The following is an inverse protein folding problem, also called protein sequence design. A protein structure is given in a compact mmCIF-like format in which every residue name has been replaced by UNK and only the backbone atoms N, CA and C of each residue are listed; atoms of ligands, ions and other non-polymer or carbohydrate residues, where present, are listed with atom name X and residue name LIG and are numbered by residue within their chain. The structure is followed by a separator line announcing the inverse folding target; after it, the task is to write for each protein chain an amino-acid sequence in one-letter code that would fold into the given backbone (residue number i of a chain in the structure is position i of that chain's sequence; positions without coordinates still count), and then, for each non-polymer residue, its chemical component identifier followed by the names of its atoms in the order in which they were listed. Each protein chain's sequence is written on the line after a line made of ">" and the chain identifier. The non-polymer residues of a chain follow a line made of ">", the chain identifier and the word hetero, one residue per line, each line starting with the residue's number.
data_IF_320737708996
#
_entry.id   IF_320737708996
#
_cell.length_a   1.000
_cell.length_b   1.000
_cell.length_c   1.000
_cell.angle_alpha   90.00
_cell.angle_beta   90.00
_cell.angle_gamma   90.00
#
_symmetry.space_group_name_H-M   'P 1'
#
loop_
_entity.id
_entity.type
_entity.pdbx_description
1 polymer ?
#
# COMPACT_ATOMS: atom_id res chain seq x y z
N UNK A 1 1.62 2.71 19.66
CA UNK A 1 0.58 1.99 18.61
C UNK A 1 0.45 2.41 17.38
N UNK A 2 0.60 2.35 16.56
CA UNK A 2 0.38 2.44 15.48
C UNK A 2 -1.03 2.47 15.09
N UNK A 3 -1.54 3.36 14.52
CA UNK A 3 -3.15 3.67 13.96
C UNK A 3 -3.09 3.11 12.55
N UNK A 4 -2.46 3.69 11.77
CA UNK A 4 -2.35 3.24 10.30
C UNK A 4 -1.22 3.41 9.29
N UNK A 5 -0.73 3.16 8.63
CA UNK A 5 -0.13 3.60 7.67
C UNK A 5 -0.41 4.17 6.08
N UNK A 6 0.01 5.18 5.87
CA UNK A 6 -0.36 6.52 4.80
C UNK A 6 -0.22 6.25 3.33
N UNK A 7 -0.20 5.82 2.66
CA UNK A 7 0.03 5.73 1.14
C UNK A 7 -0.40 6.68 0.35
N UNK A 8 0.91 7.71 -0.37
CA UNK A 8 0.00 8.75 -1.45
C UNK A 8 -0.24 8.30 -2.53
N UNK A 9 -0.97 8.41 -3.17
CA UNK A 9 -1.58 7.38 -4.44
C UNK A 9 -1.95 8.32 -5.59
N UNK A 10 -1.81 8.52 -6.94
CA UNK A 10 -1.81 9.09 -7.99
C UNK A 10 -3.89 8.71 -8.25
N UNK A 11 -4.07 7.95 -8.06
CA UNK A 11 -5.78 7.29 -8.45
C UNK A 11 -5.63 6.37 -7.24
N UNK A 12 -6.90 6.90 -6.04
CA UNK A 12 -6.97 6.46 -5.04
C UNK A 12 -8.24 5.30 -5.33
N UNK A 13 -8.87 5.33 -6.81
CA UNK A 13 -9.81 4.23 -7.25
C UNK A 13 -8.48 2.83 -7.37
N UNK A 14 -8.03 2.98 -8.45
CA UNK A 14 -7.13 1.54 -9.02
C UNK A 14 -6.44 1.55 -7.39
N UNK A 15 -5.61 2.41 -6.34
CA UNK A 15 -5.14 2.10 -5.06
C UNK A 15 -5.74 1.16 -4.28
N UNK A 16 -6.87 1.62 -3.83
CA UNK A 16 -8.24 0.63 -3.41
C UNK A 16 -8.59 -0.32 -3.73
N UNK A 17 -8.78 -0.69 -4.98
CA UNK A 17 -8.61 -1.68 -5.74
C UNK A 17 -7.57 -3.06 -5.23
N UNK A 18 -6.88 -2.50 -6.08
CA UNK A 18 -5.10 -3.02 -5.42
C UNK A 18 -5.11 -3.73 -4.16
N UNK A 19 -4.82 -2.51 -2.92
CA UNK A 19 -4.52 -2.91 -1.61
C UNK A 19 -5.82 -3.77 -0.82
N UNK A 20 -7.58 -3.81 -1.43
CA UNK A 20 -8.17 -4.46 -0.95
C UNK A 20 -8.50 -5.69 -1.58
N UNK A 21 -7.42 -6.06 -2.71
CA UNK A 21 -7.86 -7.46 -2.78
C UNK A 21 -6.25 -8.91 -2.08
N UNK A 22 -5.56 -7.27 -1.63
CA UNK A 22 -4.42 -8.20 -0.92
C UNK A 22 -4.88 -8.09 0.46
N UNK A 23 -4.83 -7.31 1.29
CA UNK A 23 -5.25 -7.07 2.77
C UNK A 23 -6.85 -8.19 3.05
N UNK A 24 -7.65 -8.50 2.13
CA UNK A 24 -9.14 -9.15 2.29
C UNK A 24 -10.35 -8.14 2.93
N UNK A 25 -9.76 -7.05 3.90
CA UNK A 25 -10.49 -6.79 4.71
C UNK A 25 -11.56 -5.82 4.23
N UNK A 26 -12.04 -4.94 4.81
CA UNK A 26 -13.56 -3.44 4.66
C UNK A 26 -12.58 -2.60 3.97
N UNK A 27 -13.90 -1.63 3.16
CA UNK A 27 -12.98 -0.63 2.82
C UNK A 27 -13.99 0.57 3.23
N UNK A 28 -13.44 1.63 3.66
CA UNK A 28 -14.36 2.50 4.48
C UNK A 28 -13.75 4.03 3.73
N UNK A 29 -14.80 4.55 2.92
CA UNK A 29 -14.50 5.68 1.88
C UNK A 29 -15.14 5.92 0.93
N UNK A 30 -14.75 6.26 -0.57
CA UNK A 30 -13.89 6.91 -0.78
C UNK A 30 -14.74 8.57 0.22
N UNK A 31 -13.63 9.14 1.36
CA UNK A 31 -13.97 10.54 2.16
C UNK A 31 -13.32 11.67 1.27
N UNK A 32 -13.95 12.92 1.18
CA UNK A 32 -13.26 14.32 0.30
C UNK A 32 -13.21 15.18 1.72
N UNK A 33 -11.96 15.42 2.03
CA UNK A 33 -11.42 16.65 3.23
C UNK A 33 -10.68 17.65 2.52
N UNK A 34 -11.43 18.74 2.23
CA UNK A 34 -10.95 20.33 2.13
C UNK A 34 -11.30 21.37 3.56
N UNK A 35 -10.73 22.66 3.15
CA UNK A 35 -10.75 23.79 3.65
C UNK A 35 -9.77 24.40 4.58
N UNK A 36 -9.59 25.17 5.32
CA UNK A 36 -8.43 25.77 5.82
C UNK A 36 -7.57 25.01 6.68
N UNK A 37 -8.69 24.16 7.52
CA UNK A 37 -7.87 22.84 8.92
C UNK A 37 -6.61 21.84 7.89
N UNK A 38 -7.78 21.69 6.61
CA UNK A 38 -6.93 20.56 5.89
C UNK A 38 -5.48 21.11 5.43
N UNK A 39 -5.58 22.24 4.83
CA UNK A 39 -4.95 22.99 4.13
C UNK A 39 -3.57 23.49 5.61
N UNK A 40 -3.93 23.49 6.66
CA UNK A 40 -3.03 23.85 7.97
C UNK A 40 -2.29 22.28 8.00
N UNK A 41 -3.20 21.36 8.45
CA UNK A 41 -2.48 20.19 9.45
C UNK A 41 -1.69 19.49 7.53
N UNK A 42 -1.77 19.58 6.74
CA UNK A 42 -1.20 19.29 5.36
C UNK A 42 0.27 19.91 4.92
N UNK A 43 0.05 20.81 5.23
CA UNK A 43 0.72 22.10 4.73
C UNK A 43 1.03 22.66 3.36
N UNK A 44 -0.52 22.29 2.70
CA UNK A 44 -1.01 22.60 1.95
C UNK A 44 -2.10 23.43 1.55
N UNK A 45 -2.07 24.85 1.79
CA UNK A 45 -2.96 25.59 1.13
C UNK A 45 -4.22 25.23 0.26
N UNK A 46 -5.47 25.29 0.52
CA UNK A 46 -6.72 24.98 -0.61
C UNK A 46 -6.49 23.40 -1.37
N UNK A 47 -5.40 22.27 -0.67
CA UNK A 47 -5.63 21.34 -0.69
C UNK A 47 -7.18 20.45 -0.55
N UNK A 48 -7.33 19.78 -1.39
CA UNK A 48 -8.51 18.78 -1.26
C UNK A 48 -7.74 17.25 -1.28
N UNK A 49 -7.98 16.27 -0.53
CA UNK A 49 -7.71 15.31 -0.10
C UNK A 49 -8.93 13.91 0.01
N UNK A 50 -8.45 13.38 -1.05
CA UNK A 50 -9.40 12.26 -1.00
C UNK A 50 -9.10 11.04 -0.68
N UNK A 51 -9.26 10.29 0.21
CA UNK A 51 -8.79 9.29 1.13
C UNK A 51 -10.07 7.79 1.46
N UNK A 52 -9.11 6.91 1.41
CA UNK A 52 -10.35 5.86 1.37
C UNK A 52 -9.42 4.37 2.81
N UNK A 53 -9.77 3.50 3.63
CA UNK A 53 -9.55 2.91 4.79
C UNK A 53 -9.40 2.04 3.46
N UNK A 54 -8.21 0.91 4.04
CA UNK A 54 -8.54 -0.62 3.60
C UNK A 54 -8.11 -1.45 5.04
N UNK A 55 -8.86 -2.07 5.39
CA UNK A 55 -8.46 -2.91 6.52
C UNK A 55 -8.05 -4.31 6.31
N UNK A 56 -7.52 -4.94 6.87
CA UNK A 56 -6.37 -6.31 7.05
C UNK A 56 -7.83 -6.97 7.57
N UNK A 57 -7.76 -8.45 7.07
CA UNK A 57 -8.66 -9.02 7.65
C UNK A 57 -8.64 -9.42 9.63
N UNK A 58 -7.58 -8.93 9.80
CA UNK A 58 -7.35 -8.86 11.51
C UNK A 58 -8.06 -8.30 12.14
N UNK A 59 -8.68 -7.21 11.46
CA UNK A 59 -9.45 -5.62 11.71
C UNK A 59 -8.47 -4.70 12.73
N UNK A 60 -7.36 -4.77 12.30
CA UNK A 60 -6.44 -4.04 13.64
C UNK A 60 -5.66 -3.50 12.69
N UNK A 61 -4.76 -3.84 11.56
CA UNK A 61 -4.34 -3.28 10.48
C UNK A 61 -5.09 -2.37 9.69
N UNK A 62 -4.64 -1.36 9.32
CA UNK A 62 -5.10 -0.09 8.68
C UNK A 62 -4.06 0.53 7.74
N UNK A 63 -4.26 0.42 5.91
CA UNK A 63 -3.77 1.45 5.20
C UNK A 63 -4.50 2.45 4.91
N UNK A 64 -4.07 3.68 5.35
CA UNK A 64 -4.44 5.03 4.65
C UNK A 64 -4.18 5.12 2.93
N UNK A 65 -4.86 5.13 2.35
CA UNK A 65 -4.64 5.28 0.88
C UNK A 65 -4.99 7.54 0.51
N UNK A 66 -4.49 7.93 0.33
CA UNK A 66 -4.65 9.43 0.05
C UNK A 66 -4.32 10.22 -1.32
N UNK A 67 -5.29 10.47 -2.08
CA UNK A 67 -5.14 11.41 -3.33
C UNK A 67 -5.54 12.69 -2.91
N UNK A 68 -4.17 13.53 -2.97
CA UNK A 68 -4.00 15.05 -3.00
C UNK A 68 -4.36 15.77 -4.15
N UNK A 69 -5.09 16.62 -4.77
CA UNK A 69 -5.89 17.01 -5.43
C UNK A 69 -5.08 18.68 -5.37
N UNK A 70 -4.98 19.33 -5.66
CA UNK A 70 -4.13 20.73 -5.90
C UNK A 70 -2.91 20.59 -4.62
N UNK A 71 -2.24 19.37 -4.90
CA UNK A 71 -0.92 19.64 -3.88
C UNK A 71 0.07 19.91 -4.91
N UNK A 72 0.93 19.20 -4.24
CA UNK A 72 2.47 18.88 -5.38
C UNK A 72 1.87 18.18 -6.93
N UNK A 73 2.52 18.74 -7.56
CA UNK A 73 2.37 17.59 -8.48
C UNK A 73 3.68 16.51 -9.22
N UNK A 74 4.66 16.70 -7.91
CA UNK A 74 5.77 16.45 -8.12
C UNK A 74 5.59 14.67 -7.73
N UNK A 75 5.64 13.63 -8.77
CA UNK A 75 5.99 12.27 -8.39
C UNK A 75 7.37 12.20 -7.95
N UNK A 76 7.62 11.39 -6.86
CA UNK A 76 8.39 10.67 -6.52
C UNK A 76 8.63 9.74 -7.03
N UNK A 77 9.83 9.01 -7.46
CA UNK A 77 9.82 7.30 -7.86
C UNK A 77 10.37 6.51 -6.48
N UNK A 78 9.42 5.79 -6.27
CA UNK A 78 9.44 5.12 -4.62
C UNK A 78 10.52 3.75 -4.98
N UNK A 79 11.84 3.97 -5.79
CA UNK A 79 12.69 3.29 -5.66
C UNK A 79 13.43 2.83 -4.07
N UNK A 80 13.67 1.99 -3.76
CA UNK A 80 13.99 1.33 -2.82
C UNK A 80 15.64 1.64 -2.38
N UNK A 81 16.63 2.05 -3.25
CA UNK A 81 17.98 2.86 -3.65
C UNK A 81 17.76 3.95 -2.86
N UNK A 82 16.84 5.04 -2.93
CA UNK A 82 16.88 6.51 -2.35
C UNK A 82 15.75 6.26 -1.00
N UNK A 83 17.25 6.99 -0.44
CA UNK A 83 16.94 7.31 1.55
C UNK A 83 15.44 7.82 1.60
N UNK A 84 14.66 7.45 2.69
CA UNK A 84 13.12 7.60 2.68
C UNK A 84 12.01 6.95 2.26
N UNK A 85 12.35 6.34 1.05
CA UNK A 85 11.30 5.12 0.66
C UNK A 85 10.79 4.61 1.93
N UNK A 86 9.90 4.17 1.35
CA UNK A 86 8.93 3.34 2.72
C UNK A 86 8.16 2.53 2.00
N UNK A 87 7.99 0.78 2.55
CA UNK A 87 6.85 0.04 1.85
C UNK A 87 6.27 -0.46 2.82
N UNK A 88 5.33 -1.31 2.27
CA UNK A 88 4.35 -2.39 3.51
C UNK A 88 4.75 -3.52 3.28
N UNK A 89 4.82 -4.47 4.11
CA UNK A 89 4.51 -5.76 4.30
C UNK A 89 3.32 -6.23 4.43
N UNK A 90 2.87 -7.08 3.94
CA UNK A 90 1.80 -7.72 4.03
C UNK A 90 1.81 -9.34 4.07
N UNK A 91 1.42 -10.12 5.06
CA UNK A 91 1.50 -11.32 5.19
C UNK A 91 -0.38 -11.79 4.59
N UNK A 92 0.21 -13.31 3.77
CA UNK A 92 -0.21 -13.78 2.80
C UNK A 92 -0.40 -15.16 2.99
N UNK A 93 -1.53 -15.95 3.09
CA UNK A 93 -1.60 -17.48 3.99
C UNK A 93 -0.49 -18.32 2.75
N UNK A 94 -1.19 -18.07 1.04
CA UNK A 94 -0.68 -18.76 0.08
C UNK A 94 0.04 -17.67 -0.61
N UNK A 95 1.35 -17.56 -1.10
CA UNK A 95 2.17 -16.46 -1.79
C UNK A 95 1.85 -17.14 -3.38
N UNK A 96 1.67 -18.19 -3.92
CA UNK A 96 1.59 -18.81 -4.95
C UNK A 96 -0.04 -18.26 -5.51
N UNK A 97 -0.95 -18.44 -4.74
CA UNK A 97 -2.12 -17.91 -5.24
C UNK A 97 -2.24 -16.39 -5.37
N UNK A 98 -1.90 -15.99 -4.40
CA UNK A 98 -1.97 -14.46 -4.49
C UNK A 98 -1.28 -13.83 -5.63
N UNK A 99 0.72 -14.67 -5.94
CA UNK A 99 0.61 -13.93 -7.49
C UNK A 99 0.06 -14.69 -8.25
N UNK A 100 -0.62 -15.26 -8.48
CA UNK A 100 -1.30 -15.60 -9.83
C UNK A 100 -2.54 -14.86 -10.02
N UNK A 101 -3.14 -14.64 -8.39
CA UNK A 101 -4.54 -13.58 -8.91
C UNK A 101 -4.05 -12.26 -9.10
N UNK A 102 -2.55 -11.76 -8.55
CA UNK A 102 -2.21 -10.22 -9.34
C UNK A 102 -1.83 -10.46 -10.53
N UNK A 103 -0.87 -11.53 -11.27
CA UNK A 103 -0.74 -11.64 -12.29
C UNK A 103 -2.02 -11.64 -13.31
N UNK A 104 -3.19 -12.50 -13.13
CA UNK A 104 -3.98 -11.93 -13.85
C UNK A 104 -4.89 -10.67 -13.98
N UNK A 105 -4.20 -9.49 -13.51
CA UNK A 105 -4.28 -8.11 -13.37
C UNK A 105 -3.65 -7.34 -13.93
N UNK A 106 -2.19 -8.06 -14.73
CA UNK A 106 -1.32 -7.11 -14.74
C UNK A 106 -0.17 -7.05 -13.18
N UNK A 107 -0.38 -7.35 -12.64
CA UNK A 107 0.68 -7.50 -11.47
C UNK A 107 1.72 -8.10 -11.76
N UNK A 108 3.20 -7.60 -12.01
CA UNK A 108 3.96 -8.40 -12.06
C UNK A 108 4.67 -8.73 -10.51
N UNK A 109 5.14 -9.65 -9.92
CA UNK A 109 6.58 -9.95 -9.08
C UNK A 109 7.59 -8.89 -9.35
N UNK A 110 8.55 -8.45 -8.71
CA UNK A 110 9.77 -8.20 -9.23
C UNK A 110 10.66 -9.29 -9.79
N UNK A 111 10.52 -10.43 -8.82
CA UNK A 111 11.54 -11.54 -8.97
C UNK A 111 10.50 -12.75 -8.79
N UNK A 112 11.23 -14.02 -8.83
CA UNK A 112 10.44 -15.18 -8.29
C UNK A 112 10.54 -15.18 -6.73
N UNK A 113 9.77 -15.87 -5.56
CA UNK A 113 9.79 -15.88 -4.27
C UNK A 113 10.91 -16.42 -3.76
N UNK A 114 11.75 -15.67 -2.55
CA UNK A 114 13.09 -16.27 -2.05
C UNK A 114 12.80 -16.93 -0.56
N UNK A 115 12.94 -17.94 -0.42
CA UNK A 115 13.41 -18.38 1.32
C UNK A 115 13.89 -17.29 2.01
N UNK A 116 13.40 -16.60 3.02
CA UNK A 116 14.25 -16.06 4.34
C UNK A 116 15.16 -16.59 5.00
N UNK A 117 16.72 -15.97 5.55
CA UNK A 117 17.09 -15.97 6.26
C UNK A 117 16.37 -16.00 7.90
N UNK A 118 17.49 -15.56 9.04
CA UNK A 118 16.87 -14.68 9.52
C UNK A 118 17.41 -13.44 9.46
N UNK A 119 16.35 -12.42 10.54
CA UNK A 119 15.66 -13.16 11.34
C UNK A 119 14.18 -13.76 11.23
N UNK A 120 13.76 -13.59 9.83
CA UNK A 120 12.74 -14.39 9.09
C UNK A 120 12.66 -15.45 9.00
N UNK A 121 13.37 -16.59 9.02
CA UNK A 121 13.98 -17.77 8.56
C UNK A 121 13.31 -18.72 8.42
N UNK A 122 13.08 -18.97 7.23
CA UNK A 122 11.69 -19.94 6.71
C UNK A 122 10.76 -18.86 5.93
N UNK A 123 10.49 -17.99 6.18
CA UNK A 123 9.23 -17.31 5.64
C UNK A 123 9.29 -17.63 3.70
N UNK A 124 8.51 -17.36 2.90
CA UNK A 124 9.15 -16.89 1.91
C UNK A 124 8.61 -15.40 1.48
N UNK A 125 9.48 -14.75 0.91
CA UNK A 125 9.29 -13.75 0.39
C UNK A 125 8.91 -12.97 -0.91
N UNK A 126 9.06 -11.98 -1.74
CA UNK A 126 8.80 -11.34 -2.97
C UNK A 126 7.99 -9.77 -2.71
N UNK A 127 8.32 -9.35 -3.95
CA UNK A 127 7.84 -7.48 -4.08
C UNK A 127 7.27 -7.80 -5.34
N UNK A 128 6.22 -6.96 -4.89
CA UNK A 128 5.20 -6.65 -6.23
C UNK A 128 5.10 -4.74 -6.50
N UNK A 129 4.74 -4.50 -7.14
CA UNK A 129 4.71 -3.21 -7.24
C UNK A 129 3.10 -2.89 -7.44
N UNK A 130 2.73 -1.64 -6.83
CA UNK A 130 1.28 -1.01 -6.82
C UNK A 130 1.09 -0.31 -8.22
N UNK A 131 -0.05 0.83 -7.93
CA UNK A 131 -0.02 1.35 -9.05
C UNK A 131 0.73 2.56 -9.16
N UNK A 132 1.24 3.19 -8.17
CA UNK A 132 1.94 3.90 -7.84
C UNK A 132 3.76 3.28 -8.24
N UNK A 133 3.75 2.38 -8.24
CA UNK A 133 5.22 1.58 -8.58
C UNK A 133 5.60 1.83 -6.87
N UNK A 134 5.37 2.04 -5.61
CA UNK A 134 5.33 1.49 -4.32
C UNK A 134 5.69 -0.24 -4.43
N UNK A 135 6.41 -0.08 -3.37
CA UNK A 135 7.04 -1.71 -3.73
C UNK A 135 5.65 -2.25 -2.20
N UNK A 136 5.75 -3.30 -2.65
CA UNK A 136 4.32 -3.66 -1.36
C UNK A 136 5.32 -5.44 -1.35
N UNK A 137 5.96 -6.21 -0.16
CA UNK A 137 6.36 -7.12 0.11
C UNK A 137 4.84 -7.94 0.88
N UNK A 138 5.15 -9.15 -0.25
CA UNK A 138 4.55 -10.34 0.20
C UNK A 138 4.95 -11.23 0.82
N UNK A 139 4.32 -11.57 2.21
CA UNK A 139 5.41 -12.70 3.37
C UNK A 139 4.39 -13.64 3.37
N UNK A 140 5.07 -14.49 2.63
CA UNK A 140 4.33 -16.38 3.84
C UNK A 140 4.89 -16.55 4.92
N UNK A 141 4.34 -16.65 6.27
CA UNK A 141 5.02 -17.61 7.31
C UNK A 141 4.99 -19.13 6.86
N UNK A 142 6.26 -19.74 7.89
CA UNK A 142 6.27 -20.80 7.59
C UNK A 142 5.00 -21.92 8.25
N UNK A 143 4.71 -23.19 7.38
CA UNK A 143 4.04 -23.53 7.94
C UNK A 143 4.12 -24.22 9.55
#
# INVERSE_FOLDING_TARGET
>A
MIHHVGITVHDLTASTEFYRDLLGGDVEGPFERSGPRIGEVTGYPGVIVRQSFVSADDGDTVVELLQYENGSPTRIDPDHGRAGVAHVAITVADLDATLERLRGRGVAAISEPIVTSHPMAGCRAVYVLDPDRVRVELVQLPA
#
